data_IF_492425192331
#
_entry.id   IF_492425192331
#
_cell.length_a   1.000
_cell.length_b   1.000
_cell.length_c   1.000
_cell.angle_alpha   90.00
_cell.angle_beta   90.00
_cell.angle_gamma   90.00
#
_symmetry.space_group_name_H-M   'P 1'
#
loop_
_entity.id
_entity.type
_entity.pdbx_description
1 polymer ?
#
# COMPACT_ATOMS: atom_id res chain seq x y z
N UNK A 1 8.12 21.86 -9.80
CA UNK A 1 7.44 21.03 -8.80
C UNK A 1 5.81 20.11 -9.83
N UNK A 2 6.04 19.87 -10.40
CA UNK A 2 4.53 19.36 -11.24
C UNK A 2 4.68 17.77 -11.11
N UNK A 3 5.60 16.99 -11.18
CA UNK A 3 5.81 15.80 -11.06
C UNK A 3 5.21 15.19 -9.99
N UNK A 4 5.18 15.13 -8.94
CA UNK A 4 4.85 14.94 -7.37
C UNK A 4 3.28 14.77 -7.43
N UNK A 5 2.51 16.49 -7.45
CA UNK A 5 1.20 16.34 -8.39
C UNK A 5 0.47 15.44 -8.94
N UNK A 6 1.10 15.44 -9.90
CA UNK A 6 0.89 14.30 -11.11
C UNK A 6 0.71 12.97 -10.81
N UNK A 7 1.82 12.35 -10.01
CA UNK A 7 2.07 10.62 -9.74
C UNK A 7 0.68 10.94 -8.15
N UNK A 8 0.72 11.55 -7.07
CA UNK A 8 -0.55 11.04 -6.72
C UNK A 8 -1.59 11.31 -6.67
N UNK A 9 -2.27 12.33 -8.25
CA UNK A 9 -3.71 11.78 -8.86
C UNK A 9 -3.45 10.37 -9.24
N UNK A 10 -2.65 10.15 -10.01
CA UNK A 10 -2.42 8.61 -10.86
C UNK A 10 -2.66 7.59 -9.59
N UNK A 11 -1.81 7.90 -8.33
CA UNK A 11 -1.42 6.89 -7.18
C UNK A 11 -3.30 6.54 -6.63
N UNK A 12 -3.82 8.32 -6.63
CA UNK A 12 -5.53 7.96 -6.03
C UNK A 12 -6.09 6.96 -7.15
N UNK A 13 -5.92 7.47 -8.52
CA UNK A 13 -6.83 6.72 -9.09
C UNK A 13 -6.86 5.34 -9.05
N UNK A 14 -5.51 5.00 -9.55
CA UNK A 14 -5.32 3.27 -9.31
C UNK A 14 -5.99 2.46 -8.07
N UNK A 15 -5.62 3.33 -6.76
CA UNK A 15 -6.08 2.97 -5.68
C UNK A 15 -7.43 2.81 -5.66
N UNK A 16 -8.07 3.92 -6.26
CA UNK A 16 -10.22 3.41 -5.78
C UNK A 16 -10.28 3.06 -7.27
N UNK A 17 -9.74 2.40 -8.17
CA UNK A 17 -9.92 1.36 -9.05
C UNK A 17 -9.99 -0.03 -8.35
N UNK A 18 -8.80 -0.20 -8.00
CA UNK A 18 -8.59 -1.44 -7.32
C UNK A 18 -8.79 -1.61 -6.13
N UNK A 19 -9.01 -0.58 -4.98
CA UNK A 19 -9.02 -0.75 -3.62
C UNK A 19 -10.60 -1.74 -3.17
N UNK A 20 -11.62 -2.06 -4.05
CA UNK A 20 -12.43 -2.88 -4.03
C UNK A 20 -11.61 -4.49 -3.69
N UNK A 21 -10.71 -4.45 -4.81
CA UNK A 21 -9.99 -5.75 -4.77
C UNK A 21 -9.28 -5.71 -4.16
N UNK A 22 -8.67 -4.89 -3.54
CA UNK A 22 -7.70 -5.22 -2.73
C UNK A 22 -8.35 -5.51 -0.95
N UNK A 23 -9.24 -4.63 -0.58
CA UNK A 23 -9.85 -4.93 0.55
C UNK A 23 -11.19 -6.44 0.53
N UNK A 24 -10.97 -7.07 -0.67
CA UNK A 24 -11.35 -8.04 -0.61
C UNK A 24 -10.29 -9.56 -0.46
N UNK A 25 -9.29 -8.82 -0.17
CA UNK A 25 -8.35 -9.98 -0.46
C UNK A 25 -8.59 -10.44 1.58
N UNK A 26 -7.83 -11.68 2.09
CA UNK A 26 -7.53 -11.88 2.88
C UNK A 26 -6.76 -11.03 4.08
N UNK A 27 -6.76 -10.72 5.18
CA UNK A 27 -6.01 -9.74 6.14
C UNK A 27 -6.04 -8.24 5.71
N UNK A 28 -6.21 -8.18 4.67
CA UNK A 28 -6.47 -6.23 4.33
C UNK A 28 -7.47 -5.57 5.05
N UNK A 29 -6.78 -4.86 6.00
CA UNK A 29 -7.66 -3.91 6.68
C UNK A 29 -8.03 -2.57 6.22
N UNK A 30 -7.25 -2.24 5.14
CA UNK A 30 -7.45 -0.83 4.70
C UNK A 30 -6.67 -0.28 3.74
N UNK A 31 -6.76 0.25 2.81
CA UNK A 31 -5.89 1.20 1.80
C UNK A 31 -5.93 2.26 1.75
N UNK A 32 -4.21 3.20 1.26
CA UNK A 32 -4.34 4.23 1.29
C UNK A 32 -3.62 4.37 0.20
N UNK A 33 -3.13 6.08 0.47
CA UNK A 33 -2.19 6.34 -0.31
C UNK A 33 -0.89 7.52 0.00
N UNK A 34 0.18 7.22 0.24
CA UNK A 34 1.01 7.63 1.22
C UNK A 34 2.18 7.53 0.86
N UNK A 35 3.34 7.72 1.26
CA UNK A 35 4.97 7.69 1.60
C UNK A 35 5.01 6.81 1.64
N UNK A 36 6.03 5.70 1.05
CA UNK A 36 6.68 4.73 0.69
C UNK A 36 7.67 4.39 2.14
N UNK A 37 7.49 3.77 3.30
CA UNK A 37 8.86 3.59 3.99
C UNK A 37 9.35 2.31 3.94
N UNK A 38 10.98 2.73 3.26
CA UNK A 38 11.92 1.41 3.26
C UNK A 38 13.24 1.59 4.21
N UNK A 39 13.27 0.80 4.57
CA UNK A 39 14.53 0.89 5.60
C UNK A 39 15.20 1.53 6.46
N UNK A 40 13.68 2.40 7.45
CA UNK A 40 13.80 3.27 8.27
C UNK A 40 14.23 4.54 7.84
N UNK A 41 14.41 5.05 6.37
CA UNK A 41 14.51 6.01 5.35
C UNK A 41 13.26 6.18 4.67
N UNK A 42 12.37 7.57 4.83
CA UNK A 42 11.50 8.02 4.64
C UNK A 42 11.89 8.01 3.08
N UNK A 43 10.91 7.37 2.26
CA UNK A 43 11.01 7.35 0.70
C UNK A 43 9.69 8.37 0.46
N UNK A 44 10.80 9.28 -0.30
CA UNK A 44 10.07 10.38 -1.07
C UNK A 44 8.64 9.98 -1.94
N UNK A 45 8.76 9.10 -2.51
CA UNK A 45 8.06 8.13 -3.18
C UNK A 45 6.33 7.86 -2.85
N UNK A 46 5.48 8.13 -3.27
CA UNK A 46 4.27 8.23 -3.18
C UNK A 46 3.76 6.65 -3.66
N UNK A 47 3.01 5.86 -2.70
CA UNK A 47 2.79 4.19 -3.04
C UNK A 47 1.46 4.13 -2.87
N UNK A 48 0.60 3.19 -2.90
CA UNK A 48 -0.70 2.56 -2.86
C UNK A 48 -0.18 2.01 -1.69
N UNK A 49 -0.39 2.39 -0.10
CA UNK A 49 -0.18 1.84 1.19
C UNK A 49 -1.35 0.67 1.63
N UNK A 50 -1.40 -0.51 1.67
CA UNK A 50 -2.37 -1.66 1.80
C UNK A 50 -1.47 -1.97 3.29
N UNK A 51 -2.86 -1.88 4.12
CA UNK A 51 -2.82 -1.90 5.68
C UNK A 51 -3.13 -3.72 5.94
N UNK A 52 -2.44 -4.51 6.26
CA UNK A 52 -3.03 -5.89 6.78
C UNK A 52 -2.47 -6.52 8.39
N UNK A 53 -3.18 -7.25 8.90
CA UNK A 53 -3.52 -7.04 9.98
C UNK A 53 -2.21 -8.34 10.71
N UNK A 54 -1.97 -9.23 9.91
CA UNK A 54 -0.40 -9.49 10.02
C UNK A 54 0.09 -9.44 8.99
N UNK A 55 1.69 -9.91 8.59
CA UNK A 55 2.38 -10.25 7.54
C UNK A 55 2.72 -11.60 7.39
N UNK A 56 2.16 -12.89 6.63
CA UNK A 56 1.98 -13.43 6.11
C UNK A 56 3.54 -13.90 4.97
N UNK A 57 4.44 -14.41 5.64
CA UNK A 57 5.24 -14.90 4.34
C UNK A 57 4.66 -15.44 3.30
N UNK A 58 5.53 -15.29 2.03
CA UNK A 58 4.76 -15.70 0.48
C UNK A 58 4.40 -17.15 0.16
N UNK A 59 4.88 -18.11 1.72
CA UNK A 59 4.82 -19.75 1.43
C UNK A 59 3.67 -20.03 1.83
N UNK A 60 3.09 -18.90 2.72
CA UNK A 60 1.67 -19.30 3.75
C UNK A 60 0.60 -18.39 2.71
N UNK A 61 0.98 -17.74 1.96
CA UNK A 61 -0.09 -17.00 0.85
C UNK A 61 -0.56 -17.57 -0.04
N UNK A 62 -1.89 -18.12 -0.69
CA UNK A 62 -1.81 -18.04 -1.67
C UNK A 62 -1.63 -17.30 -2.75
N UNK A 63 -1.87 -17.79 -4.52
CA UNK A 63 -1.35 -16.42 -5.06
C UNK A 63 -2.47 -15.61 -5.23
N UNK A 64 -3.62 -15.94 -5.34
CA UNK A 64 -4.63 -15.15 -5.21
C UNK A 64 -4.92 -13.77 -3.81
N UNK A 65 -4.16 -14.58 -2.78
CA UNK A 65 -3.46 -13.95 -1.98
C UNK A 65 -2.71 -13.33 -1.27
N UNK A 66 -1.72 -12.82 -2.51
CA UNK A 66 -0.14 -11.99 -2.71
C UNK A 66 -0.78 -10.84 -3.37
N UNK A 67 -0.17 -9.60 -2.35
CA UNK A 67 -0.52 -8.56 -2.76
C UNK A 67 0.63 -8.15 -3.81
N UNK A 68 0.31 -7.58 -4.99
CA UNK A 68 1.04 -7.09 -5.83
C UNK A 68 1.97 -6.09 -5.23
N UNK A 69 3.31 -6.28 -5.59
CA UNK A 69 4.06 -4.79 -5.29
C UNK A 69 4.28 -3.91 -6.09
N UNK A 70 3.21 -3.23 -7.08
CA UNK A 70 3.29 -2.89 -8.12
C UNK A 70 1.61 -2.91 -9.12
N UNK A 71 1.15 -1.86 -9.17
CA UNK A 71 0.09 -1.44 -9.63
C UNK A 71 -0.14 -0.68 -10.66
N UNK A 72 -0.26 -0.83 -11.97
CA UNK A 72 -0.70 0.43 -13.36
C UNK A 72 1.09 1.25 -13.06
N UNK A 73 1.65 0.86 -12.70
CA UNK A 73 3.41 1.35 -12.29
C UNK A 73 3.20 2.76 -11.37
N UNK A 74 2.38 2.23 -10.38
CA UNK A 74 2.16 2.72 -8.89
C UNK A 74 3.01 1.84 -7.83
N UNK A 75 3.84 1.86 -6.92
CA UNK A 75 4.55 0.76 -6.07
C UNK A 75 3.47 0.95 -5.27
N UNK A 76 3.37 -0.58 -4.51
CA UNK A 76 2.19 -0.90 -3.01
C UNK A 76 3.13 -1.41 -2.36
N UNK A 77 3.25 -0.67 -1.13
CA UNK A 77 3.73 -0.60 0.08
C UNK A 77 2.74 -1.49 1.32
N UNK A 78 3.12 -2.57 1.63
CA UNK A 78 2.29 -3.46 1.96
C UNK A 78 3.07 -3.58 3.73
N UNK A 79 1.68 -2.76 4.70
CA UNK A 79 2.11 -2.21 5.80
C UNK A 79 1.25 -3.35 6.69
N UNK A 80 2.42 -3.99 7.80
CA UNK A 80 1.53 -4.54 9.01
C UNK A 80 0.45 -3.73 9.97
N UNK A 81 -0.51 -4.25 10.78
CA UNK A 81 -0.77 -2.70 11.96
C UNK A 81 0.81 -2.72 12.83
N UNK A 82 1.14 -1.81 12.26
CA UNK A 82 1.84 -0.78 13.21
C UNK A 82 1.23 0.18 14.16
N UNK A 83 1.52 -0.30 15.31
CA UNK A 83 0.74 0.54 16.82
C UNK A 83 0.73 1.96 15.92
N UNK A 84 -0.96 2.32 16.19
CA UNK A 84 -0.90 4.10 15.64
C UNK A 84 -0.42 4.63 16.87
N UNK A 85 0.60 4.97 17.24
CA UNK A 85 1.23 5.93 18.05
C UNK A 85 0.30 7.67 17.32
N UNK A 86 -0.49 8.16 18.34
CA UNK A 86 -1.06 9.00 18.28
C UNK A 86 0.16 9.95 18.83
N UNK A 87 0.73 10.76 18.19
CA UNK A 87 1.51 11.64 18.80
C UNK A 87 0.58 12.64 19.00
N UNK A 88 0.60 12.80 20.51
CA UNK A 88 -0.36 13.86 21.33
C UNK A 88 0.29 15.16 21.45
#
# INVERSE_FOLDING_TARGET
>A
MTEFSSFLEKAKTVKRAHEAMLLAKPNVIGVGVGFRIQDRQHSENIAIIVMVSIKLPASQLKADELIPTEIEGVPVDVQERGEIRAQG
#
